data_IF_909243530014
#
_entry.id   IF_909243530014
#
_cell.length_a   1.000
_cell.length_b   1.000
_cell.length_c   1.000
_cell.angle_alpha   90.00
_cell.angle_beta   90.00
_cell.angle_gamma   90.00
#
_symmetry.space_group_name_H-M   'P 1'
#
loop_
_entity.id
_entity.type
_entity.pdbx_description
1 polymer ?
#
# COMPACT_ATOMS: atom_id res chain seq x y z
N UNK A 1 -11.86 13.74 -10.00
CA UNK A 1 -11.08 14.39 -11.12
C UNK A 1 -11.00 15.79 -11.14
N UNK A 2 -10.33 16.70 -10.73
CA UNK A 2 -10.74 17.95 -10.86
C UNK A 2 -11.47 18.65 -11.19
N UNK A 3 -13.26 19.45 -11.10
CA UNK A 3 -13.60 19.63 -12.10
C UNK A 3 -14.10 21.14 -12.05
N UNK A 4 -13.07 21.89 -11.34
CA UNK A 4 -13.39 23.27 -11.10
C UNK A 4 -13.97 23.72 -10.56
N UNK A 5 -15.56 23.11 -9.90
CA UNK A 5 -16.63 23.57 -9.34
C UNK A 5 -16.27 23.06 -8.13
N UNK A 6 -17.14 23.69 -7.02
CA UNK A 6 -17.06 23.64 -5.95
C UNK A 6 -17.19 22.67 -5.32
N UNK A 7 -16.43 21.85 -4.28
CA UNK A 7 -16.43 20.16 -3.77
C UNK A 7 -15.67 19.44 -4.43
N UNK A 8 -15.35 20.03 -5.86
CA UNK A 8 -13.92 19.02 -6.92
C UNK A 8 -13.30 19.59 -7.14
N UNK A 9 -11.79 20.06 -6.26
CA UNK A 9 -10.86 20.85 -6.59
C UNK A 9 -9.43 19.45 -6.42
N UNK A 10 -10.21 17.99 -6.18
CA UNK A 10 -8.73 17.25 -6.58
C UNK A 10 -7.68 17.12 -6.06
N UNK A 11 -7.19 18.28 -5.03
CA UNK A 11 -6.19 19.03 -4.55
C UNK A 11 -6.11 18.82 -2.88
N UNK A 12 -5.10 18.59 -2.35
CA UNK A 12 -5.47 19.17 -0.88
C UNK A 12 -4.65 19.99 -0.88
N UNK A 13 -5.05 21.23 -0.22
CA UNK A 13 -4.24 22.75 -0.11
C UNK A 13 -3.41 22.78 0.90
N UNK A 14 -2.33 23.53 0.55
CA UNK A 14 -0.61 23.98 1.61
C UNK A 14 -1.56 23.92 2.81
N UNK A 15 -2.37 24.97 3.47
CA UNK A 15 -2.92 25.14 4.21
C UNK A 15 -3.19 23.86 5.09
N UNK A 16 -3.86 23.22 4.58
CA UNK A 16 -4.20 21.94 5.28
C UNK A 16 -3.07 20.83 5.22
N UNK A 17 -2.26 20.92 6.58
CA UNK A 17 -0.91 19.78 6.72
C UNK A 17 -1.59 18.54 6.33
N UNK A 18 -0.88 17.92 6.51
CA UNK A 18 -0.27 16.65 6.09
C UNK A 18 -0.47 16.23 7.37
N UNK A 19 -0.31 14.93 8.26
CA UNK A 19 0.30 14.53 9.47
C UNK A 19 1.97 14.45 9.24
N UNK A 20 2.37 13.83 8.12
CA UNK A 20 4.20 14.31 7.87
C UNK A 20 4.48 15.15 8.19
N UNK A 21 3.83 16.25 7.32
CA UNK A 21 4.48 17.66 7.27
C UNK A 21 4.12 17.98 8.52
N UNK A 22 3.61 17.47 9.99
CA UNK A 22 3.66 18.28 10.92
C UNK A 22 5.05 17.84 11.95
N UNK A 23 4.98 16.39 11.50
CA UNK A 23 5.93 15.42 12.21
C UNK A 23 7.15 15.70 11.79
N UNK A 24 7.83 15.90 10.76
CA UNK A 24 9.11 16.02 10.00
C UNK A 24 9.66 17.58 10.23
N UNK A 25 9.12 18.41 10.65
CA UNK A 25 9.49 19.62 11.66
C UNK A 25 9.08 19.46 12.63
N UNK A 26 9.29 18.45 13.58
CA UNK A 26 9.30 17.85 14.84
C UNK A 26 10.48 17.31 15.32
N UNK A 27 11.40 16.98 13.94
CA UNK A 27 12.41 15.97 13.69
C UNK A 27 12.29 14.43 13.79
N UNK A 28 11.37 14.09 13.25
CA UNK A 28 10.57 12.51 13.10
C UNK A 28 10.96 12.03 11.51
N UNK A 29 11.81 11.20 11.70
CA UNK A 29 11.73 10.50 10.10
C UNK A 29 10.57 10.20 9.37
N UNK A 30 10.34 10.61 8.00
CA UNK A 30 8.42 10.13 7.59
C UNK A 30 8.41 9.47 6.25
N UNK A 31 7.91 8.36 6.13
CA UNK A 31 8.16 7.49 5.19
C UNK A 31 6.84 7.27 4.51
N UNK A 32 6.61 7.36 3.41
CA UNK A 32 5.71 6.99 3.22
C UNK A 32 5.52 5.40 1.89
N UNK A 33 5.06 4.29 2.15
CA UNK A 33 4.91 3.31 1.29
C UNK A 33 3.72 2.89 0.72
N UNK A 34 3.62 1.98 -0.85
CA UNK A 34 2.47 1.39 -0.94
C UNK A 34 1.60 2.84 -1.87
N UNK A 35 0.09 2.65 -1.88
CA UNK A 35 -0.15 3.50 -2.54
C UNK A 35 -0.32 5.12 -1.89
N UNK A 36 -0.36 6.00 -2.84
CA UNK A 36 -0.52 7.51 -2.92
C UNK A 36 -2.07 7.86 -3.04
N UNK A 37 -1.99 7.69 -4.46
CA UNK A 37 -3.53 8.40 -5.27
C UNK A 37 -3.92 9.83 -4.59
N UNK A 38 -3.12 10.44 -4.25
CA UNK A 38 -3.73 11.81 -4.23
C UNK A 38 -2.92 13.02 -5.21
N UNK A 39 -2.39 12.54 -6.35
CA UNK A 39 -1.25 13.19 -6.80
C UNK A 39 -2.27 13.56 -8.31
N UNK A 40 -2.64 15.21 -8.38
CA UNK A 40 -3.96 15.15 -9.29
C UNK A 40 -3.27 15.02 -10.51
N UNK A 41 -4.30 14.81 -11.74
CA UNK A 41 -3.82 13.87 -12.83
C UNK A 41 -2.79 14.80 -14.49
N UNK A 42 -3.22 16.11 -13.74
CA UNK A 42 -1.69 17.12 -14.05
C UNK A 42 -0.60 16.96 -13.93
N UNK A 43 -0.48 16.69 -12.65
CA UNK A 43 1.23 16.63 -11.86
C UNK A 43 1.31 15.09 -11.62
N UNK A 44 0.78 13.73 -12.35
CA UNK A 44 0.41 12.69 -12.39
C UNK A 44 1.88 12.41 -13.63
N UNK A 45 3.00 12.63 -14.23
CA UNK A 45 3.90 12.91 -15.19
C UNK A 45 5.63 13.78 -14.54
N UNK A 46 6.20 12.80 -15.36
CA UNK A 46 8.08 13.39 -14.87
C UNK A 46 8.30 14.77 -15.18
N UNK A 47 7.29 15.76 -16.04
CA UNK A 47 7.79 16.59 -16.80
C UNK A 47 6.96 17.74 -15.90
N UNK A 48 6.07 17.12 -15.05
CA UNK A 48 5.43 18.22 -13.76
C UNK A 48 5.86 18.72 -12.67
N UNK A 49 5.37 19.17 -11.65
CA UNK A 49 5.66 20.14 -11.07
C UNK A 49 5.27 18.76 -10.08
N UNK A 50 5.92 18.10 -8.80
CA UNK A 50 5.84 17.31 -7.72
C UNK A 50 5.34 17.91 -5.99
N UNK A 51 5.43 19.02 -6.08
CA UNK A 51 4.12 19.43 -4.87
C UNK A 51 3.66 18.44 -4.02
N UNK A 52 2.40 17.78 -4.92
CA UNK A 52 1.33 16.73 -4.43
C UNK A 52 2.19 15.46 -4.33
N UNK A 53 3.18 15.18 -4.88
CA UNK A 53 3.53 13.97 -4.80
C UNK A 53 4.14 13.85 -2.98
N UNK A 54 4.62 12.49 -2.39
CA UNK A 54 4.81 12.17 -0.93
C UNK A 54 5.70 12.92 -0.41
N UNK A 55 7.15 13.67 -1.48
CA UNK A 55 8.02 14.13 -0.81
C UNK A 55 8.20 15.52 -0.78
N UNK A 56 7.39 15.92 -2.35
CA UNK A 56 6.28 17.41 -1.70
C UNK A 56 4.81 17.63 -0.35
N UNK A 57 5.26 16.46 0.12
CA UNK A 57 3.58 16.60 1.10
C UNK A 57 4.12 15.79 2.90
N UNK A 58 5.72 16.29 3.08
CA UNK A 58 6.55 16.33 4.19
C UNK A 58 6.76 14.68 4.44
N UNK A 59 7.07 14.12 3.24
CA UNK A 59 7.24 12.49 3.43
C UNK A 59 8.73 12.71 2.89
N UNK A 60 10.00 12.09 3.81
CA UNK A 60 11.36 11.74 3.06
C UNK A 60 11.88 11.29 2.53
N UNK A 61 10.88 9.90 2.63
CA UNK A 61 11.29 8.84 1.30
C UNK A 61 10.00 8.14 0.84
N UNK A 62 9.72 7.96 -0.21
CA UNK A 62 8.57 7.27 -0.62
C UNK A 62 9.20 5.79 -2.02
N UNK A 63 8.43 5.23 -1.49
CA UNK A 63 8.49 3.99 -2.19
C UNK A 63 7.19 3.43 -2.84
N UNK A 64 6.49 3.23 -3.83
CA UNK A 64 5.22 2.43 -4.26
C UNK A 64 4.61 3.29 -5.61
N UNK A 65 3.26 3.02 -5.76
CA UNK A 65 2.44 3.82 -6.55
C UNK A 65 1.85 4.58 -6.50
N UNK A 66 1.11 5.72 -7.30
CA UNK A 66 0.70 7.00 -7.54
C UNK A 66 -0.39 6.44 -7.24
N UNK A 67 -1.17 6.06 -8.51
CA UNK A 67 -2.33 5.61 -9.36
C UNK A 67 -3.39 5.20 -7.86
N UNK A 68 -4.33 5.15 -8.26
CA UNK A 68 -5.53 4.39 -6.92
C UNK A 68 -5.98 2.81 -7.35
N UNK A 69 -4.67 1.93 -7.71
CA UNK A 69 -4.76 0.51 -8.21
C UNK A 69 -3.04 0.13 -9.06
N UNK A 70 -2.77 -0.92 -8.24
CA UNK A 70 -1.64 -1.60 -9.02
C UNK A 70 -1.91 -2.94 -9.28
N UNK A 71 -1.17 -3.42 -10.25
CA UNK A 71 -0.81 -5.02 -10.49
C UNK A 71 0.20 -4.99 -8.87
N UNK A 72 -0.19 -6.31 -8.55
CA UNK A 72 0.49 -6.94 -7.56
C UNK A 72 1.47 -7.54 -7.97
N UNK A 73 1.86 -8.09 -9.37
CA UNK A 73 2.69 -8.58 -9.75
C UNK A 73 3.48 -7.68 -11.00
N UNK A 74 3.57 -6.87 -11.75
CA UNK A 74 3.85 -6.07 -12.59
C UNK A 74 3.74 -4.41 -12.25
N UNK A 75 4.07 -4.23 -11.06
CA UNK A 75 3.76 -2.55 -10.57
C UNK A 75 4.42 -1.44 -11.16
N UNK A 76 3.76 -0.35 -11.14
CA UNK A 76 4.23 0.64 -11.41
C UNK A 76 4.95 1.37 -10.45
N UNK A 77 6.35 1.38 -10.39
CA UNK A 77 6.54 1.56 -8.85
C UNK A 77 7.58 2.84 -9.28
N UNK A 78 7.63 3.79 -8.23
CA UNK A 78 8.06 5.57 -7.93
C UNK A 78 9.02 4.87 -6.74
N UNK A 79 9.76 5.38 -6.69
CA UNK A 79 11.13 5.48 -6.04
C UNK A 79 11.49 6.69 -5.52
N UNK A 80 11.16 7.64 -4.79
CA UNK A 80 11.82 9.10 -4.25
C UNK A 80 11.35 9.97 -5.50
N UNK A 81 10.76 10.03 -6.60
CA UNK A 81 10.03 10.59 -7.62
C UNK A 81 10.37 10.08 -8.89
N UNK A 82 11.22 8.93 -8.52
CA UNK A 82 11.88 8.34 -9.80
C UNK A 82 11.09 7.14 -9.78
N UNK A 83 10.52 6.67 -11.26
CA UNK A 83 10.16 5.17 -11.78
C UNK A 83 11.12 4.34 -11.72
N UNK A 84 10.88 3.21 -11.16
CA UNK A 84 11.60 2.15 -11.39
C UNK A 84 11.05 0.58 -11.14
N UNK A 85 12.00 0.00 -11.80
CA UNK A 85 11.17 -1.51 -12.39
C UNK A 85 11.23 -2.53 -10.74
N UNK A 86 10.15 -3.42 -10.70
CA UNK A 86 10.29 -3.98 -9.59
C UNK A 86 11.72 -4.87 -9.26
N UNK A 87 12.01 -5.29 -8.27
CA UNK A 87 13.35 -5.84 -8.14
C UNK A 87 13.16 -7.62 -8.47
N UNK A 88 12.14 -7.55 -8.81
CA UNK A 88 12.07 -9.09 -9.54
C UNK A 88 10.81 -9.49 -10.05
N UNK A 89 10.83 -10.72 -10.71
CA UNK A 89 9.61 -11.08 -11.54
C UNK A 89 8.70 -11.92 -10.73
N UNK A 90 7.63 -12.44 -11.22
CA UNK A 90 6.74 -13.31 -10.22
C UNK A 90 7.30 -14.49 -9.92
N UNK A 91 7.80 -14.95 -11.13
CA UNK A 91 8.61 -16.36 -11.22
C UNK A 91 9.37 -16.50 -10.47
N UNK A 92 10.18 -15.66 -9.82
CA UNK A 92 11.24 -15.26 -9.09
C UNK A 92 10.92 -14.97 -7.38
N UNK A 93 9.37 -15.20 -7.52
CA UNK A 93 9.05 -15.16 -6.45
C UNK A 93 7.90 -13.25 -5.69
N UNK A 94 8.08 -12.87 -6.61
CA UNK A 94 7.91 -11.05 -6.00
C UNK A 94 6.79 -10.79 -6.06
N UNK A 95 6.21 -10.35 -5.40
CA UNK A 95 5.20 -9.63 -5.17
C UNK A 95 5.00 -8.16 -4.00
N UNK A 96 4.04 -7.18 -5.08
CA UNK A 96 3.76 -6.14 -4.41
C UNK A 96 3.99 -6.20 -3.07
N UNK A 97 3.38 -6.61 -1.91
CA UNK A 97 2.90 -6.52 -0.48
C UNK A 97 4.55 -7.07 0.22
N UNK A 98 5.24 -8.14 -0.37
CA UNK A 98 5.96 -8.73 0.44
C UNK A 98 6.99 -7.39 -0.18
N UNK A 99 7.27 -6.63 -1.17
CA UNK A 99 8.43 -5.62 -1.57
C UNK A 99 8.40 -4.39 -0.75
N UNK A 100 7.11 -4.12 -0.35
CA UNK A 100 6.86 -2.96 -0.01
C UNK A 100 7.14 -3.36 1.96
N UNK A 101 7.02 -4.40 2.26
CA UNK A 101 7.42 -4.45 3.80
C UNK A 101 8.73 -4.79 3.31
N UNK A 102 9.92 -4.98 2.86
CA UNK A 102 11.24 -5.33 2.59
C UNK A 102 12.11 -3.65 2.50
N UNK A 103 11.39 -3.04 1.93
CA UNK A 103 11.63 -1.58 1.79
C UNK A 103 11.13 -0.69 3.02
N UNK A 104 10.11 -1.36 3.36
CA UNK A 104 9.68 -0.29 5.02
C UNK A 104 10.97 -0.73 5.96
N UNK A 105 11.25 -1.94 5.78
CA UNK A 105 11.98 -2.49 7.60
C UNK A 105 13.68 -1.87 6.68
N UNK A 106 13.95 -1.71 5.32
CA UNK A 106 15.10 -1.26 5.04
C UNK A 106 15.16 -0.12 5.58
N UNK A 107 14.03 1.33 5.12
CA UNK A 107 14.30 2.79 5.38
C UNK A 107 14.11 2.60 6.66
N UNK A 108 13.48 2.46 8.09
CA UNK A 108 13.64 2.21 9.28
C UNK A 108 15.00 1.68 9.65
N UNK A 109 15.39 0.98 9.19
CA UNK A 109 17.18 0.00 9.37
C UNK A 109 17.77 1.30 9.06
N UNK A 110 17.78 2.14 7.99
CA UNK A 110 18.89 2.29 7.59
C UNK A 110 18.61 3.97 8.46
N UNK A 111 17.94 3.97 9.15
CA UNK A 111 17.46 5.33 10.03
C UNK A 111 18.24 4.89 11.03
N UNK A 112 17.75 3.93 11.95
CA UNK A 112 18.32 3.54 13.10
C UNK A 112 19.63 2.95 13.13
N UNK A 113 20.26 2.83 12.02
CA UNK A 113 21.39 2.85 12.17
C UNK A 113 22.36 3.64 12.75
N UNK A 114 21.81 4.59 12.21
CA UNK A 114 22.23 5.98 12.44
C UNK A 114 22.13 6.87 13.81
N UNK A 115 20.84 7.30 14.04
CA UNK A 115 20.19 7.54 14.41
C UNK A 115 19.17 6.53 15.64
N UNK A 116 19.43 5.82 16.61
CA UNK A 116 19.09 4.57 16.90
C UNK A 116 17.59 5.66 18.08
N UNK A 117 17.57 6.35 18.29
CA UNK A 117 16.89 7.79 19.24
C UNK A 117 16.23 8.08 18.73
N UNK A 118 15.96 8.73 17.67
CA UNK A 118 14.95 9.04 16.75
C UNK A 118 14.02 8.29 16.24
N UNK A 119 12.62 9.03 16.60
CA UNK A 119 11.19 8.51 16.63
C UNK A 119 11.26 8.54 14.56
N UNK A 120 10.47 7.94 14.37
CA UNK A 120 9.82 7.44 12.57
C UNK A 120 8.32 7.47 12.66
N UNK A 121 7.91 7.72 11.45
CA UNK A 121 6.09 7.42 10.96
C UNK A 121 6.37 7.16 9.88
N UNK A 122 6.16 5.57 9.69
CA UNK A 122 5.58 5.22 8.60
C UNK A 122 4.51 5.22 7.68
N UNK A 123 3.58 5.93 6.63
CA UNK A 123 2.38 5.54 6.16
C UNK A 123 2.17 4.25 5.61
N UNK A 124 1.81 2.86 5.82
CA UNK A 124 1.96 1.92 4.95
C UNK A 124 0.51 1.29 4.37
N UNK A 125 0.18 1.55 3.20
CA UNK A 125 -0.33 1.36 2.38
C UNK A 125 -0.52 0.57 1.33
N UNK A 126 -0.75 -0.93 1.56
CA UNK A 126 -0.51 -2.00 0.37
C UNK A 126 -1.84 -1.35 -0.73
N UNK A 127 -1.21 -2.23 -1.95
CA UNK A 127 -2.38 -2.59 -2.89
C UNK A 127 -3.30 -3.70 -3.31
N UNK A 128 -3.00 -4.51 -2.11
CA UNK A 128 -3.54 -5.97 -2.02
C UNK A 128 -4.74 -5.93 -1.09
N UNK A 129 -6.03 -6.31 -1.93
CA UNK A 129 -7.33 -6.33 -0.94
C UNK A 129 -7.92 -5.20 -2.42
N UNK A 130 -7.67 -4.41 -3.30
CA UNK A 130 -7.93 -3.88 -4.02
C UNK A 130 -8.05 -4.34 -5.08
N UNK A 131 -8.99 -3.95 -6.27
CA UNK A 131 -8.74 -4.80 -7.50
C UNK A 131 -7.01 -4.41 -8.23
N UNK A 132 -6.58 -5.42 -9.26
CA UNK A 132 -6.77 -6.22 -9.30
C UNK A 132 -6.60 -7.23 -8.39
N UNK A 133 -7.50 -8.82 -7.77
CA UNK A 133 -7.40 -9.69 -6.79
C UNK A 133 -5.98 -10.39 -7.28
N UNK A 134 -4.87 -10.35 -7.28
CA UNK A 134 -3.65 -11.18 -7.41
C UNK A 134 -3.33 -11.10 -5.72
N UNK A 135 -3.51 -13.36 -5.84
CA UNK A 135 -2.67 -13.99 -4.90
C UNK A 135 -1.55 -14.93 -4.95
N UNK A 136 -1.01 -15.33 -4.44
CA UNK A 136 -0.04 -16.73 -4.64
C UNK A 136 -1.09 -17.60 -4.37
N UNK A 137 -1.18 -18.54 -5.41
CA UNK A 137 -1.89 -19.91 -5.56
C UNK A 137 -1.73 -20.74 -4.41
N UNK A 138 -0.87 -20.71 -3.02
CA UNK A 138 -1.52 -21.67 -2.18
C UNK A 138 -2.30 -20.66 -1.13
N UNK A 139 -2.39 -20.05 -1.36
CA UNK A 139 -3.64 -18.91 -0.21
C UNK A 139 -4.93 -19.34 -1.08
N UNK A 140 -5.25 -19.41 -2.47
CA UNK A 140 -6.54 -19.58 -2.92
C UNK A 140 -6.89 -20.82 -2.61
N UNK A 141 -6.96 -21.83 -1.74
CA UNK A 141 -6.92 -23.31 -1.52
C UNK A 141 -8.22 -23.39 -0.64
N UNK A 142 -7.42 -22.10 0.63
CA UNK A 142 -7.88 -21.30 2.22
C UNK A 142 -9.29 -20.93 2.02
N UNK A 143 -9.32 -19.88 1.04
CA UNK A 143 -10.27 -18.77 0.77
C UNK A 143 -11.48 -19.40 0.22
N UNK A 144 -11.18 -20.52 -0.69
CA UNK A 144 -12.84 -21.28 -1.55
C UNK A 144 -12.90 -22.18 -0.25
N UNK A 145 -12.77 -22.90 0.69
CA UNK A 145 -12.96 -23.58 1.86
C UNK A 145 -13.88 -22.57 2.39
N UNK A 146 -13.11 -21.55 3.30
CA UNK A 146 -14.10 -20.95 4.05
C UNK A 146 -15.24 -20.33 3.23
N UNK A 147 -15.22 -20.15 1.91
CA UNK A 147 -16.50 -19.32 1.32
C UNK A 147 -17.61 -20.45 0.97
N UNK A 148 -17.09 -21.46 0.43
CA UNK A 148 -18.45 -22.80 0.55
C UNK A 148 -18.59 -22.86 2.05
N UNK A 149 -18.05 -22.61 3.40
CA UNK A 149 -19.11 -22.77 4.53
C UNK A 149 -19.94 -21.52 4.55
N UNK A 150 -19.80 -20.58 4.20
CA UNK A 150 -21.26 -19.85 4.46
C UNK A 150 -21.88 -19.90 3.61
N UNK A 151 -22.49 -20.61 3.04
CA UNK A 151 -23.38 -20.81 1.83
C UNK A 151 -24.18 -22.37 1.61
N UNK A 152 -23.53 -23.50 2.14
CA UNK A 152 -24.27 -24.59 2.68
C UNK A 152 -24.67 -24.69 4.32
N UNK A 153 -25.90 -24.90 4.21
CA UNK A 153 -26.52 -24.87 5.52
C UNK A 153 -26.35 -26.22 5.91
N UNK A 154 -25.93 -27.19 6.91
CA UNK A 154 -25.48 -28.78 6.72
C UNK A 154 -26.67 -29.22 7.06
N UNK A 155 -27.21 -29.94 5.71
CA UNK A 155 -27.88 -31.07 5.80
C UNK A 155 -26.97 -32.05 6.44
N UNK A 156 -26.89 -32.12 7.89
CA UNK A 156 -26.26 -33.34 8.25
C UNK A 156 -26.28 -33.43 9.84
N UNK A 157 -27.57 -33.25 10.83
CA UNK A 157 -27.97 -33.71 11.49
C UNK A 157 -28.93 -35.14 11.30
N UNK A 158 -28.40 -35.88 11.38
CA UNK A 158 -28.49 -37.53 11.50
C UNK A 158 -27.56 -37.98 11.72
N UNK A 159 -26.98 -38.78 13.51
CA UNK A 159 -26.35 -39.33 13.80
C UNK A 159 -27.10 -40.51 14.78
N UNK A 160 -27.93 -41.99 14.12
CA UNK A 160 -28.34 -42.47 15.63
C UNK A 160 -27.34 -42.92 16.65
N UNK A 161 -27.79 -42.71 17.63
CA UNK A 161 -27.09 -43.32 19.34
C UNK A 161 -26.85 -44.76 18.71
N UNK A 162 -25.91 -45.13 19.69
CA UNK A 162 -25.73 -46.84 19.21
C UNK A 162 -26.44 -47.41 20.45
N UNK A 163 -27.16 -48.47 20.53
CA UNK A 163 -27.80 -49.37 21.38
C UNK A 163 -26.58 -49.84 22.27
N UNK A 164 -27.22 -49.55 23.50
CA UNK A 164 -26.77 -50.89 24.62
C UNK A 164 -25.82 -50.95 24.94
N UNK A 165 -25.36 -50.89 26.46
CA UNK A 165 -24.45 -51.52 27.30
C UNK A 165 -24.47 -53.23 27.01
#
# INVERSE_FOLDING_TARGET
>A
MTSGFPGSNGRIPFENASLAEVLVERGWNTYALGKWHLVPSDEANLASSKRHWPLGRGFERFYGFLGGEADQWYPDLVYDNHPVEPPATPEHGYHLSKDLVDRAIEFIRDAKVIAPEKPWFTYFCPGAGHAPHHIFKEWVSGVYQSAHHSHTLPHALYRPCPPGA
#
